data_IF_712823850385
#
_entry.id   IF_712823850385
#
_cell.length_a   1.000
_cell.length_b   1.000
_cell.length_c   1.000
_cell.angle_alpha   90.00
_cell.angle_beta   90.00
_cell.angle_gamma   90.00
#
_symmetry.space_group_name_H-M   'P 1'
#
loop_
_entity.id
_entity.type
_entity.pdbx_description
1 polymer ?
#
# COMPACT_ATOMS: atom_id res chain seq x y z
N UNK A 1 -7.73 -22.55 12.73
CA UNK A 1 -9.08 -21.95 13.50
C UNK A 1 -10.06 -22.03 11.85
N UNK A 2 -11.55 -22.65 11.88
CA UNK A 2 -12.45 -22.86 10.86
C UNK A 2 -12.77 -21.18 10.64
N UNK A 3 -12.88 -20.71 9.73
CA UNK A 3 -13.80 -19.37 9.14
C UNK A 3 -15.14 -19.50 9.26
N UNK A 4 -15.83 -18.40 10.21
CA UNK A 4 -17.18 -18.57 10.18
C UNK A 4 -18.16 -17.51 9.00
N UNK A 5 -16.95 -16.74 9.13
CA UNK A 5 -17.62 -15.26 8.23
C UNK A 5 -16.61 -14.54 7.02
N UNK A 6 -17.20 -14.23 6.09
CA UNK A 6 -16.43 -14.00 5.24
C UNK A 6 -16.17 -11.91 4.92
N UNK A 7 -15.38 -11.74 4.92
CA UNK A 7 -15.16 -10.20 4.68
C UNK A 7 -14.69 -9.57 3.27
N UNK A 8 -16.32 -9.15 2.45
CA UNK A 8 -15.46 -9.08 1.03
C UNK A 8 -15.29 -7.24 0.91
N UNK A 9 -14.28 -6.89 0.84
CA UNK A 9 -13.58 -5.68 0.64
C UNK A 9 -13.60 -5.23 -1.41
N UNK A 10 -14.03 -4.14 -1.24
CA UNK A 10 -14.27 -3.29 -2.58
C UNK A 10 -13.66 -1.75 -2.22
N UNK A 11 -13.47 -1.55 -3.70
CA UNK A 11 -12.98 -0.23 -3.73
C UNK A 11 -14.46 0.73 -4.31
N UNK A 12 -14.47 1.44 -4.17
CA UNK A 12 -15.49 2.18 -5.19
C UNK A 12 -15.06 2.55 -6.42
N UNK A 13 -15.89 2.47 -7.54
CA UNK A 13 -15.31 2.91 -9.04
C UNK A 13 -15.42 3.96 -9.16
N UNK A 14 -14.42 4.32 -10.41
CA UNK A 14 -14.39 5.88 -10.73
C UNK A 14 -15.76 6.87 -11.26
N UNK A 15 -16.92 5.72 -10.94
CA UNK A 15 -18.25 6.05 -11.57
C UNK A 15 -19.07 6.35 -10.10
N UNK A 16 -18.43 5.68 -9.67
CA UNK A 16 -19.02 6.22 -7.89
C UNK A 16 -18.79 7.16 -7.35
N UNK A 17 -17.23 7.21 -7.50
CA UNK A 17 -16.59 8.26 -6.93
C UNK A 17 -16.93 9.69 -7.84
N UNK A 18 -17.10 10.02 -8.74
CA UNK A 18 -17.69 10.75 -10.17
C UNK A 18 -19.00 11.18 -9.25
N UNK A 19 -20.31 10.24 -8.82
CA UNK A 19 -21.15 10.67 -8.49
C UNK A 19 -21.63 11.06 -7.40
N UNK A 20 -20.21 10.61 -6.48
CA UNK A 20 -20.14 11.36 -4.80
C UNK A 20 -19.70 12.65 -5.16
N UNK A 21 -19.12 13.12 -6.17
CA UNK A 21 -18.16 14.10 -5.81
C UNK A 21 -19.17 15.36 -6.45
N UNK A 22 -20.04 14.70 -7.41
CA UNK A 22 -20.81 15.62 -8.18
C UNK A 22 -22.28 15.46 -8.01
N UNK A 23 -23.02 14.71 -7.05
CA UNK A 23 -24.00 14.77 -6.69
C UNK A 23 -25.02 13.48 -7.75
N UNK A 24 -24.77 13.74 -8.89
CA UNK A 24 -25.74 12.94 -10.58
C UNK A 24 -24.52 12.42 -11.32
N UNK A 25 -25.37 11.18 -11.81
CA UNK A 25 -24.38 10.62 -13.06
C UNK A 25 -24.37 11.82 -14.02
N UNK A 26 -25.52 12.48 -14.36
CA UNK A 26 -26.07 13.20 -15.51
C UNK A 26 -24.68 14.76 -15.37
N UNK A 27 -24.35 15.06 -13.80
CA UNK A 27 -23.78 15.99 -13.47
C UNK A 27 -22.05 15.56 -13.92
N UNK A 28 -21.53 14.59 -13.58
CA UNK A 28 -20.65 13.39 -13.62
C UNK A 28 -20.17 13.38 -15.28
N UNK A 29 -21.29 13.02 -16.14
CA UNK A 29 -20.90 12.72 -17.46
C UNK A 29 -20.90 14.12 -18.03
N UNK A 30 -21.51 15.47 -18.06
CA UNK A 30 -21.02 17.00 -18.05
C UNK A 30 -19.97 17.24 -17.99
N UNK A 31 -19.35 16.73 -16.89
CA UNK A 31 -18.09 17.20 -16.18
C UNK A 31 -17.04 16.61 -17.61
N UNK A 32 -16.88 15.46 -17.51
CA UNK A 32 -15.63 14.49 -18.14
C UNK A 32 -16.16 14.94 -19.65
N UNK A 33 -17.38 15.13 -20.30
CA UNK A 33 -17.25 15.41 -21.99
C UNK A 33 -16.92 16.35 -22.02
N UNK A 34 -17.23 17.96 -21.03
CA UNK A 34 -16.89 19.19 -21.42
C UNK A 34 -14.89 19.06 -21.22
N UNK A 35 -14.72 18.23 -20.63
CA UNK A 35 -12.99 18.24 -20.83
C UNK A 35 -12.68 17.52 -21.91
N UNK A 36 -13.58 16.52 -22.66
CA UNK A 36 -12.91 16.01 -24.06
C UNK A 36 -13.18 14.27 -23.94
N UNK A 37 -13.22 13.79 -22.33
CA UNK A 37 -13.13 12.54 -21.79
C UNK A 37 -14.41 12.13 -22.39
N UNK A 38 -14.05 10.53 -22.87
CA UNK A 38 -15.57 9.07 -22.64
C UNK A 38 -15.97 9.03 -21.51
N UNK A 39 -17.10 9.43 -21.03
CA UNK A 39 -18.07 9.06 -20.01
C UNK A 39 -18.47 7.47 -19.93
N UNK A 40 -18.27 7.14 -21.22
CA UNK A 40 -18.67 5.66 -21.37
C UNK A 40 -18.26 4.64 -20.82
N UNK A 41 -16.88 4.90 -21.10
CA UNK A 41 -15.76 4.12 -20.67
C UNK A 41 -15.66 3.44 -18.94
N UNK A 42 -16.37 4.55 -18.32
CA UNK A 42 -16.38 4.72 -16.91
C UNK A 42 -17.42 3.78 -16.25
N UNK A 43 -18.63 4.02 -17.44
CA UNK A 43 -19.82 3.33 -17.30
C UNK A 43 -19.54 1.93 -17.54
N UNK A 44 -18.72 1.07 -18.92
CA UNK A 44 -18.32 0.02 -18.87
C UNK A 44 -17.50 -0.60 -17.77
N UNK A 45 -16.71 0.34 -17.39
CA UNK A 45 -15.79 0.04 -16.17
C UNK A 45 -16.89 -0.71 -15.03
N UNK A 46 -17.73 0.92 -14.98
CA UNK A 46 -18.23 0.18 -14.17
C UNK A 46 -19.53 -0.92 -13.96
N UNK A 47 -19.93 -1.33 -14.77
CA UNK A 47 -20.74 -2.38 -15.06
C UNK A 47 -19.84 -3.84 -14.90
N UNK A 48 -19.06 -3.75 -15.72
CA UNK A 48 -17.77 -4.74 -15.33
C UNK A 48 -17.64 -5.63 -14.17
N UNK A 49 -17.02 -4.48 -13.41
CA UNK A 49 -16.78 -4.80 -12.35
C UNK A 49 -18.00 -5.16 -11.00
N UNK A 50 -19.17 -4.41 -11.55
CA UNK A 50 -20.67 -4.32 -10.38
C UNK A 50 -21.18 -6.33 -10.83
N UNK A 51 -21.02 -6.72 -12.30
CA UNK A 51 -21.47 -7.83 -12.63
C UNK A 51 -20.51 -9.20 -11.83
N UNK A 52 -19.30 -8.51 -12.25
CA UNK A 52 -18.12 -9.52 -11.09
C UNK A 52 -18.40 -9.44 -9.90
N UNK A 53 -18.81 -9.06 -9.11
CA UNK A 53 -18.70 -8.45 -7.85
C UNK A 53 -20.25 -9.12 -7.19
N UNK A 54 -20.66 -8.88 -8.16
CA UNK A 54 -22.30 -9.09 -7.53
C UNK A 54 -22.44 -10.93 -7.64
N UNK A 55 -21.32 -11.45 -9.46
CA UNK A 55 -21.65 -13.02 -9.50
C UNK A 55 -20.83 -13.83 -8.32
N UNK A 56 -19.43 -13.11 -7.49
CA UNK A 56 -18.35 -13.02 -6.80
C UNK A 56 -19.59 -13.26 -5.03
N UNK A 57 -19.80 -12.16 -4.49
CA UNK A 57 -20.77 -12.32 -3.94
C UNK A 57 -21.88 -13.27 -3.33
N UNK A 58 -22.58 -13.84 -4.61
CA UNK A 58 -23.61 -14.57 -5.07
C UNK A 58 -23.03 -16.26 -4.45
N UNK A 59 -22.19 -16.60 -5.16
CA UNK A 59 -21.48 -18.09 -5.09
C UNK A 59 -20.75 -17.98 -3.51
N UNK A 60 -20.16 -16.96 -3.14
CA UNK A 60 -19.84 -16.96 -1.98
C UNK A 60 -20.62 -17.39 -0.93
N UNK A 61 -21.95 -16.63 -0.72
CA UNK A 61 -22.96 -16.61 0.07
C UNK A 61 -23.42 -18.37 -0.18
N UNK A 62 -23.41 -19.05 -0.73
CA UNK A 62 -23.83 -20.41 -1.30
C UNK A 62 -22.95 -21.42 0.13
N UNK A 63 -21.43 -20.53 0.40
CA UNK A 63 -20.66 -21.67 1.39
C UNK A 63 -20.38 -20.73 2.56
N UNK A 64 -20.57 -19.22 2.43
CA UNK A 64 -19.97 -18.82 3.85
C UNK A 64 -20.98 -17.29 3.86
N UNK A 65 -21.31 -17.02 5.40
CA UNK A 65 -22.00 -15.48 5.49
C UNK A 65 -21.11 -14.57 4.98
N UNK A 66 -21.36 -13.36 4.78
CA UNK A 66 -20.78 -12.37 3.95
C UNK A 66 -21.57 -11.04 4.46
N UNK A 67 -20.42 -10.05 4.69
CA UNK A 67 -20.65 -8.63 4.77
C UNK A 67 -19.72 -7.95 3.73
N UNK A 68 -20.20 -6.54 3.29
CA UNK A 68 -19.41 -6.00 2.15
C UNK A 68 -18.64 -4.51 3.44
N UNK A 69 -17.21 -4.41 2.99
CA UNK A 69 -16.82 -3.29 3.24
C UNK A 69 -16.25 -2.31 2.04
N UNK A 70 -16.22 -1.32 1.75
CA UNK A 70 -15.38 -0.34 1.30
C UNK A 70 -14.11 0.04 1.97
N UNK A 71 -13.72 0.03 0.95
CA UNK A 71 -11.91 0.38 1.20
C UNK A 71 -11.45 1.34 1.95
N UNK A 72 -12.40 2.15 2.28
CA UNK A 72 -12.20 3.85 2.89
C UNK A 72 -12.76 2.88 4.08
N UNK A 73 -13.44 2.24 4.70
CA UNK A 73 -13.45 2.15 6.08
C UNK A 73 -12.79 0.85 6.54
N UNK A 74 -11.60 0.01 5.86
CA UNK A 74 -10.80 -1.00 6.11
C UNK A 74 -9.59 -0.63 7.28
N UNK A 75 -9.05 0.86 7.32
CA UNK A 75 -8.47 1.22 8.40
C UNK A 75 -8.76 1.32 10.33
N UNK A 76 -10.60 1.28 9.90
CA UNK A 76 -10.99 1.19 11.47
C UNK A 76 -11.95 0.00 11.20
N UNK A 77 -11.42 -1.29 10.48
CA UNK A 77 -12.31 -1.65 10.73
C UNK A 77 -11.71 -3.21 11.32
N UNK A 78 -12.18 -4.08 12.52
CA UNK A 78 -11.57 -4.85 13.59
C UNK A 78 -11.88 -6.57 12.88
N UNK A 79 -10.90 -6.64 12.38
CA UNK A 79 -10.90 -8.33 11.49
C UNK A 79 -10.82 -8.99 12.95
N UNK A 80 -12.07 -10.57 13.06
CA UNK A 80 -11.73 -11.65 13.68
C UNK A 80 -11.38 -12.64 13.11
N UNK A 81 -10.37 -13.52 14.33
CA UNK A 81 -9.53 -14.24 13.85
C UNK A 81 -10.30 -15.58 13.00
N UNK A 82 -11.38 -15.31 13.07
CA UNK A 82 -12.45 -16.28 12.43
C UNK A 82 -13.27 -15.68 11.10
N UNK A 83 -12.57 -14.71 10.69
CA UNK A 83 -12.78 -14.02 9.36
C UNK A 83 -11.93 -14.64 8.35
N UNK A 84 -11.96 -14.86 6.57
CA UNK A 84 -11.38 -14.87 5.88
C UNK A 84 -11.88 -13.69 5.30
N UNK A 85 -10.88 -12.85 4.75
CA UNK A 85 -10.76 -11.94 3.76
C UNK A 85 -10.95 -12.14 2.20
N UNK A 86 -11.88 -11.14 1.76
CA UNK A 86 -12.18 -11.44 -0.12
C UNK A 86 -12.24 -9.96 -0.43
N UNK A 87 -11.03 -9.69 -1.27
CA UNK A 87 -10.61 -9.10 -2.25
C UNK A 87 -11.25 -9.08 -3.38
N UNK A 88 -11.99 -8.21 -3.33
CA UNK A 88 -12.42 -7.79 -4.91
C UNK A 88 -12.07 -6.89 -5.83
N UNK A 89 -10.83 -6.33 -6.48
CA UNK A 89 -10.58 -5.22 -7.05
C UNK A 89 -9.14 -5.73 -7.35
N UNK A 90 -8.29 -4.41 -7.97
CA UNK A 90 -6.73 -4.26 -8.09
C UNK A 90 -5.96 -4.63 -7.16
N UNK A 91 -4.30 -5.20 -7.43
CA UNK A 91 -3.51 -5.65 -6.93
C UNK A 91 -3.52 -4.60 -5.52
N UNK A 92 -3.43 -2.87 -5.73
CA UNK A 92 -3.28 -2.05 -4.69
C UNK A 92 -4.23 -2.35 -3.90
N UNK A 93 -5.38 -2.78 -3.75
CA UNK A 93 -6.61 -2.93 -2.59
C UNK A 93 -5.99 -4.21 -2.23
N UNK A 94 -5.19 -5.05 -2.26
CA UNK A 94 -5.09 -6.29 -1.56
C UNK A 94 -3.59 -5.77 -0.73
N UNK A 95 -2.64 -5.38 -1.17
CA UNK A 95 -1.82 -4.38 -0.41
C UNK A 95 -2.28 -3.54 0.55
N UNK A 96 -3.43 -2.60 0.42
CA UNK A 96 -3.98 -1.83 1.67
C UNK A 96 -4.74 -2.75 2.35
N UNK A 97 -5.25 -3.92 2.42
CA UNK A 97 -5.75 -4.63 3.02
C UNK A 97 -4.97 -5.44 3.92
N UNK A 98 -3.96 -5.79 3.35
CA UNK A 98 -3.31 -6.48 4.06
C UNK A 98 -2.43 -5.78 5.26
N UNK A 99 -2.05 -4.80 5.61
CA UNK A 99 -1.84 -4.21 6.70
C UNK A 99 -2.45 -4.34 8.10
N UNK A 100 -4.11 -4.74 7.86
CA UNK A 100 -4.65 -4.67 8.87
C UNK A 100 -5.50 -6.10 9.27
N UNK A 101 -4.99 -6.97 8.07
CA UNK A 101 -5.17 -8.31 8.23
C UNK A 101 -4.97 -9.26 9.70
N UNK A 102 -3.91 -8.92 9.95
CA UNK A 102 -3.37 -9.42 11.25
C UNK A 102 -3.14 -11.34 11.03
N UNK A 103 -2.49 -11.50 10.27
CA UNK A 103 -2.69 -13.28 9.43
C UNK A 103 -3.50 -13.62 8.59
N UNK A 104 -4.42 -13.19 8.94
CA UNK A 104 -6.08 -13.71 8.34
C UNK A 104 -5.68 -13.64 7.06
N UNK A 105 -6.64 -14.99 6.40
CA UNK A 105 -5.81 -15.24 5.15
C UNK A 105 -7.10 -14.37 4.22
N UNK A 106 -5.97 -14.27 2.84
CA UNK A 106 -6.60 -13.05 2.14
C UNK A 106 -6.74 -13.83 0.79
N UNK A 107 -8.31 -14.25 0.05
CA UNK A 107 -8.46 -14.51 -1.29
C UNK A 107 -8.82 -13.27 -1.45
N UNK A 108 -7.79 -12.94 -3.01
CA UNK A 108 -7.70 -11.70 -3.70
C UNK A 108 -8.35 -12.43 -5.04
N UNK A 109 -9.18 -11.98 -5.58
CA UNK A 109 -10.11 -12.09 -7.23
C UNK A 109 -9.55 -11.05 -7.77
N UNK A 110 -8.94 -11.21 -8.86
CA UNK A 110 -9.32 -10.18 -10.07
C UNK A 110 -10.71 -10.05 -10.55
N UNK A 111 -11.57 -9.00 -10.34
CA UNK A 111 -12.99 -8.75 -11.42
C UNK A 111 -12.84 -8.71 -13.04
N UNK A 112 -11.34 -7.70 -13.59
CA UNK A 112 -11.09 -7.58 -14.68
C UNK A 112 -9.55 -8.33 -15.65
N UNK A 113 -9.68 -9.49 -15.78
CA UNK A 113 -8.32 -10.10 -16.30
C UNK A 113 -7.94 -9.04 -17.61
N UNK A 114 -8.98 -8.24 -18.08
CA UNK A 114 -8.47 -7.45 -19.52
C UNK A 114 -7.81 -5.86 -18.86
N UNK A 115 -7.90 -5.95 -17.54
CA UNK A 115 -7.67 -4.63 -17.22
C UNK A 115 -6.89 -4.84 -16.03
N UNK A 116 -6.40 -5.93 -15.23
CA UNK A 116 -5.50 -5.68 -13.90
C UNK A 116 -4.58 -6.69 -14.15
N UNK A 117 -3.61 -6.72 -14.07
CA UNK A 117 -2.38 -7.52 -14.60
C UNK A 117 -2.17 -8.70 -13.57
N UNK A 118 -2.82 -8.52 -12.29
CA UNK A 118 -3.40 -9.00 -11.20
C UNK A 118 -1.85 -10.01 -10.26
N UNK A 119 -0.65 -9.68 -10.31
CA UNK A 119 0.57 -10.00 -9.66
C UNK A 119 0.04 -10.78 -8.05
N UNK A 120 -0.79 -9.87 -7.20
CA UNK A 120 -1.32 -10.02 -6.04
C UNK A 120 -3.23 -10.78 -6.17
N UNK A 121 -3.35 -11.17 -7.33
CA UNK A 121 -4.93 -11.65 -8.11
C UNK A 121 -4.87 -13.36 -8.27
N UNK A 122 -4.37 -14.11 -7.30
CA UNK A 122 -4.43 -15.61 -7.62
C UNK A 122 -5.78 -15.82 -8.17
N UNK A 123 -6.74 -15.45 -7.58
CA UNK A 123 -8.45 -16.13 -8.66
C UNK A 123 -9.03 -14.82 -9.33
N UNK A 124 -9.84 -15.24 -9.87
CA UNK A 124 -10.72 -14.60 -10.28
C UNK A 124 -12.63 -15.21 -10.06
N UNK A 125 -13.33 -14.81 -10.87
CA UNK A 125 -14.64 -14.84 -10.68
C UNK A 125 -15.69 -16.42 -10.91
N UNK A 126 -14.10 -17.06 -11.59
CA UNK A 126 -15.05 -18.83 -12.39
C UNK A 126 -13.80 -19.91 -10.95
N UNK A 127 -12.50 -19.40 -10.27
CA UNK A 127 -12.04 -20.08 -9.31
C UNK A 127 -11.72 -19.93 -8.08
N UNK A 128 -12.55 -18.66 -7.32
CA UNK A 128 -12.23 -18.30 -6.42
C UNK A 128 -12.90 -19.31 -5.50
N UNK A 129 -14.15 -19.77 -5.15
CA UNK A 129 -14.23 -20.71 -4.53
C UNK A 129 -13.73 -21.85 -4.13
N UNK A 130 -12.50 -21.90 -4.87
CA UNK A 130 -11.49 -22.96 -4.45
C UNK A 130 -10.54 -22.67 -3.36
N UNK A 131 -10.13 -21.46 -3.41
CA UNK A 131 -9.25 -20.79 -2.44
C UNK A 131 -10.18 -20.20 -1.22
N UNK A 132 -11.67 -20.42 -1.05
CA UNK A 132 -12.59 -20.28 -0.62
C UNK A 132 -12.53 -21.20 0.49
N UNK A 133 -12.87 -22.56 -0.23
CA UNK A 133 -12.47 -23.30 0.30
C UNK A 133 -11.47 -24.34 1.05
N UNK A 134 -10.62 -23.88 0.34
CA UNK A 134 -9.13 -24.26 0.74
C UNK A 134 -8.75 -23.84 2.01
N UNK A 135 -9.17 -22.22 2.56
CA UNK A 135 -9.39 -21.95 3.78
C UNK A 135 -10.28 -22.25 5.14
N UNK A 136 -11.63 -23.01 4.13
CA UNK A 136 -12.12 -23.33 5.08
C UNK A 136 -12.03 -24.26 5.68
N UNK A 137 -10.68 -25.64 4.74
CA UNK A 137 -10.34 -27.04 5.09
C UNK A 137 -9.17 -26.78 5.57
N UNK A 138 -8.59 -25.80 5.88
CA UNK A 138 -7.22 -25.49 6.32
C UNK A 138 -6.10 -26.20 5.71
N UNK A 139 -6.18 -26.11 4.34
CA UNK A 139 -5.56 -26.77 3.00
C UNK A 139 -5.10 -26.10 2.09
N UNK A 140 -5.49 -24.92 2.45
CA UNK A 140 -4.45 -23.78 1.42
C UNK A 140 -3.08 -23.52 1.04
N UNK A 141 -2.37 -23.29 0.35
CA UNK A 141 -0.85 -22.52 0.27
C UNK A 141 -0.95 -21.13 -0.07
N UNK A 142 -0.32 -20.82 0.85
CA UNK A 142 -0.19 -19.06 0.89
C UNK A 142 0.89 -18.37 0.61
N UNK A 143 1.44 -16.92 0.44
CA UNK A 143 2.38 -16.46 0.04
C UNK A 143 2.03 -15.35 0.98
N UNK A 144 3.55 -14.94 2.05
CA UNK A 144 3.70 -14.35 3.07
C UNK A 144 4.05 -13.03 2.45
N UNK A 145 3.53 -12.03 3.05
CA UNK A 145 3.66 -10.48 2.79
C UNK A 145 4.16 -10.01 3.92
N UNK A 146 5.73 -9.47 3.52
CA UNK A 146 6.28 -8.67 4.68
C UNK A 146 6.16 -7.16 4.58
N UNK A 147 6.16 -6.22 5.60
CA UNK A 147 5.67 -4.84 6.04
C UNK A 147 6.83 -4.82 6.23
N UNK A 148 7.29 -3.27 6.01
CA UNK A 148 7.66 -2.16 6.55
C UNK A 148 7.13 -1.15 7.84
N UNK A 149 7.26 -1.42 8.64
CA UNK A 149 6.71 -1.09 9.92
C UNK A 149 7.47 0.37 10.79
N UNK A 150 6.87 1.55 10.58
CA UNK A 150 7.15 2.91 11.25
C UNK A 150 6.25 2.96 12.31
N UNK A 151 6.79 2.82 13.38
CA UNK A 151 7.46 3.77 15.25
C UNK A 151 7.52 4.63 15.51
N UNK A 152 6.67 5.62 16.09
CA UNK A 152 6.48 6.56 16.71
C UNK A 152 6.55 6.68 18.04
N UNK A 153 7.94 7.07 18.80
CA UNK A 153 8.28 7.33 20.48
C UNK A 153 6.91 7.42 21.45
N UNK A 154 5.64 8.09 20.53
CA UNK A 154 4.01 8.01 21.66
C UNK A 154 3.74 6.27 21.27
N UNK A 155 4.31 5.59 20.33
CA UNK A 155 3.48 4.15 20.18
C UNK A 155 2.60 3.94 19.03
N UNK A 156 2.45 5.15 18.61
CA UNK A 156 1.69 4.96 17.37
C UNK A 156 2.74 4.11 16.12
N UNK A 157 1.61 3.38 15.00
CA UNK A 157 2.57 2.49 13.88
C UNK A 157 1.79 3.01 13.29
N UNK A 158 2.33 2.38 11.39
CA UNK A 158 1.96 2.44 10.28
C UNK A 158 2.57 1.46 10.11
N UNK A 159 2.02 0.47 8.82
CA UNK A 159 2.68 -0.71 7.69
C UNK A 159 2.52 -0.05 7.10
N UNK A 160 3.28 -0.75 6.38
CA UNK A 160 3.58 -0.76 3.95
C UNK A 160 3.71 -1.90 3.93
N UNK A 161 3.02 -2.56 2.54
CA UNK A 161 2.98 -3.97 1.82
C UNK A 161 4.73 -3.10 0.70
N UNK A 162 4.23 -1.77 0.27
CA UNK A 162 5.17 -1.69 -0.78
C UNK A 162 6.02 -0.23 -0.24
N UNK A 163 5.77 0.53 0.26
CA UNK A 163 6.67 2.03 0.81
C UNK A 163 5.44 2.86 2.03
N UNK A 164 6.47 3.10 2.71
CA UNK A 164 6.62 4.66 3.74
C UNK A 164 7.06 5.40 2.78
N UNK A 165 6.58 6.44 2.91
CA UNK A 165 7.10 7.84 2.72
C UNK A 165 6.97 8.84 3.98
N UNK A 166 8.36 9.52 4.76
CA UNK A 166 8.21 10.29 5.76
C UNK A 166 8.82 11.48 4.90
N UNK A 167 8.19 12.40 5.34
CA UNK A 167 8.23 14.02 4.55
C UNK A 167 7.80 15.27 5.33
N UNK A 168 7.29 16.16 4.52
CA UNK A 168 6.17 17.25 4.23
C UNK A 168 5.07 16.81 3.12
N UNK A 169 3.65 17.41 3.90
CA UNK A 169 2.35 17.34 3.30
C UNK A 169 2.67 18.39 2.34
N UNK A 170 3.34 18.70 1.77
CA UNK A 170 3.49 20.14 0.60
C UNK A 170 5.10 20.24 0.06
N UNK A 171 4.97 21.06 -0.70
CA UNK A 171 6.27 21.60 -1.71
C UNK A 171 7.24 22.42 -0.70
N UNK A 172 7.01 21.95 0.57
CA UNK A 172 8.95 22.73 1.11
C UNK A 172 9.78 21.37 1.44
N UNK A 173 11.07 21.60 2.00
CA UNK A 173 12.04 20.35 2.46
C UNK A 173 11.73 19.94 3.61
N UNK A 174 11.51 18.59 3.67
CA UNK A 174 11.47 17.75 5.13
C UNK A 174 12.83 18.31 5.67
N UNK A 175 12.80 18.44 6.89
CA UNK A 175 14.08 18.71 7.69
C UNK A 175 13.81 17.27 8.97
N UNK A 176 15.01 16.80 9.02
CA UNK A 176 15.28 15.62 10.17
C UNK A 176 16.51 15.03 10.01
N UNK A 177 16.89 14.40 11.41
CA UNK A 177 18.03 13.97 11.66
C UNK A 177 17.60 12.30 11.24
N UNK A 178 18.97 11.85 10.52
CA UNK A 178 18.83 11.00 9.79
C UNK A 178 19.82 9.61 10.57
N UNK A 179 19.71 8.66 11.56
CA UNK A 179 20.85 7.61 12.53
C UNK A 179 19.91 6.58 11.47
N UNK A 180 21.60 6.03 10.83
CA UNK A 180 21.94 4.03 10.24
C UNK A 180 23.11 3.89 11.09
N UNK A 181 23.16 2.47 11.63
CA UNK A 181 24.26 1.97 11.56
C UNK A 181 25.09 2.73 12.66
N UNK A 182 24.98 3.50 13.13
CA UNK A 182 25.48 4.49 14.40
C UNK A 182 26.26 5.69 13.87
N UNK A 183 25.94 5.80 11.88
CA UNK A 183 26.31 7.35 11.88
C UNK A 183 24.73 8.10 11.37
N UNK A 184 24.98 9.56 12.00
CA UNK A 184 24.26 9.96 11.74
C UNK A 184 24.14 11.69 10.48
N UNK A 185 23.30 12.33 10.44
CA UNK A 185 23.17 13.35 9.07
C UNK A 185 21.93 14.06 9.72
N UNK A 186 22.01 15.24 9.36
CA UNK A 186 21.05 16.33 9.25
C UNK A 186 20.56 16.65 7.72
N UNK A 187 19.76 16.38 7.96
CA UNK A 187 19.32 16.70 6.07
C UNK A 187 18.43 17.70 5.69
N UNK A 188 18.15 18.35 4.70
CA UNK A 188 17.20 19.00 4.49
C UNK A 188 16.48 18.17 2.90
N UNK A 189 15.78 17.66 2.33
CA UNK A 189 15.12 16.68 1.30
C UNK A 189 13.50 17.00 0.85
N UNK A 190 13.60 16.45 -0.42
CA UNK A 190 11.83 16.27 -0.58
C UNK A 190 11.48 15.04 0.12
N UNK A 191 12.03 14.30 1.48
CA UNK A 191 11.38 13.55 2.36
C UNK A 191 12.43 12.01 2.26
N UNK A 192 11.96 10.89 2.50
CA UNK A 192 12.56 9.54 2.68
C UNK A 192 11.40 8.49 1.88
N UNK A 193 11.51 7.62 1.19
CA UNK A 193 10.82 6.40 0.87
C UNK A 193 11.91 5.53 1.85
N UNK A 194 10.78 4.28 2.04
CA UNK A 194 11.48 2.92 2.61
C UNK A 194 10.49 1.79 1.91
N UNK A 195 11.20 1.20 0.90
CA UNK A 195 10.25 0.18 0.70
C UNK A 195 10.67 -1.12 0.95
N UNK A 196 9.99 -1.90 1.00
CA UNK A 196 10.09 -3.64 0.89
C UNK A 196 10.40 -4.34 -0.26
N UNK A 197 10.76 -5.29 -0.45
CA UNK A 197 11.05 -6.16 -1.45
C UNK A 197 9.54 -5.69 -2.44
N UNK A 198 8.49 -6.26 -2.08
CA UNK A 198 7.69 -5.48 -3.23
C UNK A 198 7.09 -4.35 -3.89
N UNK A 199 7.69 -3.59 -2.81
CA UNK A 199 8.04 -1.85 -3.42
C UNK A 199 8.57 -1.63 -3.86
N UNK A 200 9.85 -2.70 -4.27
CA UNK A 200 10.96 -2.19 -5.21
C UNK A 200 11.16 -1.67 -6.44
N UNK A 201 9.96 -2.13 -6.88
CA UNK A 201 9.59 -2.03 -8.35
C UNK A 201 8.67 -0.94 -8.74
N UNK A 202 7.79 -0.22 -7.35
CA UNK A 202 7.33 1.08 -7.32
C UNK A 202 7.88 2.04 -6.89
N UNK A 203 7.84 3.09 -6.30
CA UNK A 203 8.36 4.04 -6.10
C UNK A 203 9.91 4.25 -6.21
N UNK A 204 10.43 3.00 -5.36
CA UNK A 204 11.91 3.06 -5.35
C UNK A 204 12.37 2.93 -7.10
N UNK A 205 11.87 1.88 -7.90
CA UNK A 205 12.46 2.01 -9.19
C UNK A 205 11.82 3.38 -9.48
N UNK A 206 11.66 4.21 -9.36
CA UNK A 206 11.31 5.47 -9.81
C UNK A 206 12.30 6.42 -9.64
N UNK A 207 12.99 6.22 -8.32
CA UNK A 207 13.99 7.14 -8.33
C UNK A 207 15.35 6.81 -8.90
N UNK A 208 15.10 5.11 -9.03
CA UNK A 208 16.46 4.67 -9.70
C UNK A 208 16.67 5.10 -11.23
N UNK A 209 15.03 4.89 -12.04
CA UNK A 209 15.20 5.37 -13.47
C UNK A 209 15.34 6.90 -13.27
N UNK A 210 14.98 7.35 -12.25
CA UNK A 210 15.34 9.24 -12.54
C UNK A 210 16.85 9.08 -12.76
N UNK A 211 17.74 8.73 -11.54
CA UNK A 211 19.44 8.83 -11.01
C UNK A 211 20.01 8.11 -12.76
N UNK A 212 19.73 7.09 -13.09
CA UNK A 212 20.32 6.68 -14.90
C UNK A 212 19.70 7.25 -15.51
N UNK A 213 18.92 8.14 -15.66
CA UNK A 213 18.67 9.35 -17.01
C UNK A 213 19.53 10.91 -16.22
N UNK A 214 19.30 11.15 -15.21
CA UNK A 214 20.35 12.21 -14.80
C UNK A 214 22.01 11.89 -15.40
N UNK A 215 22.53 11.07 -14.64
CA UNK A 215 23.93 10.39 -14.64
C UNK A 215 24.23 9.62 -16.16
N UNK A 216 23.29 8.98 -16.74
CA UNK A 216 23.65 8.49 -18.02
C UNK A 216 24.05 7.35 -17.96
N UNK A 217 24.60 7.02 -16.26
CA UNK A 217 25.21 5.48 -16.28
C UNK A 217 24.23 4.36 -16.56
N UNK A 218 25.13 3.05 -17.16
CA UNK A 218 24.75 1.59 -17.21
C UNK A 218 25.29 0.91 -15.36
N UNK A 219 26.18 1.41 -14.87
CA UNK A 219 26.63 0.89 -13.78
C UNK A 219 26.20 1.02 -12.89
N UNK A 220 25.13 1.74 -12.45
CA UNK A 220 24.41 2.01 -11.33
C UNK A 220 23.56 0.44 -11.28
N UNK A 221 23.21 -0.28 -10.15
CA UNK A 221 22.31 -1.58 -10.51
C UNK A 221 21.06 -1.11 -9.63
N UNK A 222 20.10 -2.04 -9.89
CA UNK A 222 18.94 -1.82 -8.75
C UNK A 222 19.50 -2.49 -7.70
N UNK A 223 18.99 -2.06 -6.75
CA UNK A 223 19.12 -3.11 -5.10
C UNK A 223 18.40 -4.42 -5.61
N UNK A 224 19.52 -5.54 -5.15
CA UNK A 224 18.53 -6.92 -5.23
C UNK A 224 18.77 -7.06 -3.59
N UNK A 225 17.31 -6.77 -3.33
CA UNK A 225 16.83 -6.82 -1.88
C UNK A 225 15.97 -8.22 -1.70
N UNK A 226 16.43 -9.00 -0.27
CA UNK A 226 15.73 -10.31 -0.54
C UNK A 226 14.29 -9.87 -0.04
N UNK A 227 13.16 -10.77 0.41
CA UNK A 227 12.13 -10.97 1.22
C UNK A 227 11.96 -9.89 2.45
N UNK A 228 13.09 -10.02 3.57
CA UNK A 228 13.59 -9.46 4.10
C UNK A 228 14.00 -7.99 4.31
N UNK A 229 14.22 -7.75 3.29
CA UNK A 229 15.00 -6.89 3.21
C UNK A 229 14.32 -5.55 3.20
N UNK A 230 14.65 -4.39 3.70
CA UNK A 230 13.92 -2.98 3.08
C UNK A 230 14.75 -1.81 2.60
N UNK A 231 14.59 -0.92 2.07
CA UNK A 231 15.65 -0.48 1.60
C UNK A 231 14.76 1.50 1.50
N UNK A 232 15.67 2.23 2.13
CA UNK A 232 15.59 3.84 2.22
C UNK A 232 16.35 4.55 1.27
N UNK A 233 15.42 5.02 0.85
CA UNK A 233 16.44 6.37 -0.33
C UNK A 233 15.93 7.50 0.60
N UNK A 234 16.71 8.84 0.47
CA UNK A 234 16.84 10.23 0.58
C UNK A 234 15.87 10.83 -0.56
N UNK A 235 15.52 11.45 -0.98
CA UNK A 235 14.73 12.16 -2.24
C UNK A 235 15.03 13.45 -2.09
N UNK A 236 15.75 13.85 -3.08
CA UNK A 236 16.63 15.54 -3.78
C UNK A 236 17.30 15.81 -2.58
N UNK A 237 18.27 15.25 -1.83
CA UNK A 237 19.02 15.59 -0.48
C UNK A 237 19.70 16.43 -1.00
N UNK A 238 19.14 17.91 -0.16
CA UNK A 238 20.14 19.37 -0.14
C UNK A 238 21.33 19.62 0.63
N UNK A 239 22.20 19.54 -0.09
CA UNK A 239 23.65 20.39 0.93
C UNK A 239 23.75 21.55 1.07
N UNK A 240 23.99 21.87 2.66
CA UNK A 240 24.52 23.77 2.99
C UNK A 240 25.15 23.44 4.12
N UNK A 241 25.39 24.69 4.72
CA UNK A 241 26.39 24.77 5.75
C UNK A 241 25.68 23.65 6.85
N UNK A 242 24.10 23.33 7.25
CA UNK A 242 23.76 23.03 7.98
C UNK A 242 23.19 21.31 7.84
N UNK A 243 23.33 21.36 6.22
CA UNK A 243 23.14 19.92 5.94
C UNK A 243 24.18 18.77 5.38
N UNK A 244 24.06 17.48 5.38
CA UNK A 244 24.90 16.72 4.62
C UNK A 244 24.46 15.84 3.61
N UNK A 245 25.05 14.88 3.29
CA UNK A 245 24.37 13.99 2.01
C UNK A 245 25.12 12.55 1.69
N UNK A 246 25.82 12.07 2.74
CA UNK A 246 26.53 11.39 2.66
C UNK A 246 25.92 9.93 2.85
N UNK A 247 24.15 9.75 4.30
CA UNK A 247 22.84 8.89 3.78
C UNK A 247 22.54 9.37 3.08
N UNK A 248 22.75 9.34 1.83
CA UNK A 248 21.18 9.13 0.43
C UNK A 248 20.60 7.89 0.62
N UNK A 249 21.02 6.55 0.56
CA UNK A 249 20.56 5.43 0.85
C UNK A 249 20.90 3.87 1.18
N UNK A 250 20.12 3.15 1.53
CA UNK A 250 20.47 1.97 2.39
C UNK A 250 20.07 0.86 2.65
N UNK A 251 20.59 -0.18 2.38
CA UNK A 251 19.48 -1.49 2.68
C UNK A 251 19.42 -1.68 4.75
N UNK A 252 18.29 -1.83 5.13
CA UNK A 252 17.77 -2.48 6.26
C UNK A 252 17.26 -3.63 6.38
N UNK A 253 18.44 -4.15 7.00
CA UNK A 253 18.36 -5.98 6.97
C UNK A 253 17.51 -5.80 8.46
N UNK A 254 16.99 -7.36 8.17
CA UNK A 254 16.04 -7.86 9.69
C UNK A 254 17.20 -7.36 10.86
N UNK A 255 16.59 -7.08 11.81
CA UNK A 255 17.39 -6.22 13.71
C UNK A 255 17.73 -5.01 13.41
N UNK A 256 17.97 -5.08 11.97
CA UNK A 256 18.42 -3.37 12.20
C UNK A 256 17.25 -2.29 11.56
N UNK A 257 17.72 -1.20 12.22
CA UNK A 257 17.06 0.08 12.01
C UNK A 257 17.20 0.93 11.73
N UNK A 258 16.18 2.23 10.93
CA UNK A 258 16.81 3.56 10.57
C UNK A 258 15.56 4.26 11.65
N UNK A 259 16.51 5.03 11.94
CA UNK A 259 15.93 6.63 13.21
C UNK A 259 15.69 7.46 12.25
N UNK A 260 14.57 8.00 12.45
CA UNK A 260 14.43 9.66 11.55
C UNK A 260 13.72 10.43 13.32
N UNK A 261 14.88 11.32 13.27
CA UNK A 261 13.86 12.28 14.49
C UNK A 261 13.48 13.79 13.26
N UNK A 262 12.08 14.26 13.94
CA UNK A 262 11.60 15.42 13.12
C UNK A 262 11.95 16.28 13.61
N UNK A 263 12.51 17.51 12.73
CA UNK A 263 12.43 18.85 12.88
C UNK A 263 11.90 20.08 12.24
N UNK A 264 10.66 19.51 11.74
CA UNK A 264 9.19 19.79 10.90
C UNK A 264 8.75 20.67 12.01
N UNK A 265 8.28 21.95 11.89
CA UNK A 265 7.87 22.72 13.16
C UNK A 265 5.75 22.37 13.02
N UNK A 266 5.82 21.99 11.59
CA UNK A 266 4.40 21.55 11.28
C UNK A 266 4.41 20.61 10.14
N UNK A 267 3.07 19.70 9.65
CA UNK A 267 3.03 19.29 8.06
C UNK A 267 4.01 17.97 8.10
N UNK A 268 5.00 17.65 8.75
CA UNK A 268 5.44 16.50 9.30
C UNK A 268 4.76 15.22 9.08
N UNK A 269 5.05 14.67 8.15
CA UNK A 269 3.80 13.43 8.38
C UNK A 269 4.72 12.65 7.27
N UNK A 270 4.39 10.99 7.64
CA UNK A 270 4.46 9.28 7.46
C UNK A 270 3.00 8.99 6.41
N UNK A 271 3.35 8.34 5.56
CA UNK A 271 2.37 7.73 4.87
C UNK A 271 2.66 6.20 4.26
N UNK A 272 1.73 5.32 3.99
CA UNK A 272 2.06 3.90 3.27
C UNK A 272 1.12 4.14 2.33
N UNK A 273 1.66 3.17 1.62
CA UNK A 273 1.04 2.70 0.27
C UNK A 273 -0.47 3.25 -1.07
N UNK A 274 0.78 5.10 -0.73
CA UNK A 274 -0.96 6.25 -1.55
C UNK A 274 -1.88 6.18 -0.96
N UNK A 275 -1.92 5.54 0.55
CA UNK A 275 -2.94 5.82 1.39
C UNK A 275 -2.90 6.92 2.58
N UNK A 276 -2.70 8.28 1.82
CA UNK A 276 -2.42 9.67 2.14
C UNK A 276 -3.52 10.41 3.91
N UNK A 277 -4.52 9.61 3.68
CA UNK A 277 -5.65 9.34 4.59
C UNK A 277 -5.18 8.76 6.10
N UNK A 278 -4.23 7.78 5.84
CA UNK A 278 -3.88 6.94 6.95
C UNK A 278 -2.51 7.30 7.25
N UNK A 279 -2.24 8.50 8.03
CA UNK A 279 -0.90 9.17 8.16
C UNK A 279 -0.69 9.21 9.78
N UNK A 280 0.48 8.99 9.98
CA UNK A 280 1.07 9.59 11.34
C UNK A 280 1.71 11.15 11.26
N UNK A 281 1.47 11.78 12.11
CA UNK A 281 2.16 13.29 12.55
C UNK A 281 3.05 13.32 12.60
N UNK A 282 4.40 13.82 12.21
CA UNK A 282 5.51 13.77 12.34
C UNK A 282 6.10 14.55 12.36
N UNK A 283 5.64 15.50 13.45
CA UNK A 283 6.44 17.20 13.51
C UNK A 283 7.72 17.10 14.41
N UNK A 284 8.27 18.28 14.67
CA UNK A 284 8.97 18.64 15.92
C UNK A 284 8.80 17.85 16.96
N UNK A 285 9.75 16.94 17.52
CA UNK A 285 10.27 16.35 19.10
C UNK A 285 9.53 14.44 18.54
N UNK A 286 8.99 14.56 17.31
CA UNK A 286 8.88 13.00 17.23
C UNK A 286 9.99 12.51 16.80
N UNK A 287 9.92 10.99 17.36
CA UNK A 287 10.77 9.96 16.59
C UNK A 287 10.40 8.89 16.09
N UNK A 288 10.36 8.61 14.66
CA UNK A 288 10.06 7.21 14.25
C UNK A 288 11.26 6.40 13.88
N UNK A 289 10.77 4.99 14.46
CA UNK A 289 11.77 4.04 14.14
C UNK A 289 11.06 3.00 12.76
N UNK A 290 11.82 3.02 11.85
CA UNK A 290 11.63 2.33 10.15
C UNK A 290 12.17 1.00 11.13
N UNK A 291 11.82 0.02 10.49
CA UNK A 291 12.07 -1.69 10.18
C UNK A 291 11.27 -2.37 9.69
N UNK A 292 11.70 -3.66 9.59
CA UNK A 292 11.02 -4.96 9.15
C UNK A 292 9.66 -5.38 9.78
N UNK A 293 8.87 -5.36 9.91
CA UNK A 293 7.72 -5.87 10.82
C UNK A 293 8.10 -7.40 11.13
N UNK A 294 7.11 -7.59 12.39
CA UNK A 294 7.00 -8.89 12.83
C UNK A 294 5.49 -9.47 12.41
N UNK A 295 4.32 -8.82 12.22
CA UNK A 295 3.80 -8.75 11.25
C UNK A 295 3.44 -9.20 9.98
N UNK A 296 2.90 -9.76 9.49
CA UNK A 296 2.77 -10.47 7.99
C UNK A 296 1.28 -10.56 7.86
N UNK A 297 1.20 -10.38 6.27
CA UNK A 297 -0.19 -11.01 5.35
C UNK A 297 0.07 -12.47 5.29
N UNK A 298 -1.29 -13.19 4.89
CA UNK A 298 -1.37 -13.95 4.25
C UNK A 298 -2.19 -14.08 2.84
N UNK A 299 -1.57 -14.22 2.00
CA UNK A 299 -2.46 -14.37 0.66
C UNK A 299 -2.12 -15.84 0.20
N UNK A 300 -3.45 -15.99 0.12
CA UNK A 300 -3.72 -17.28 -0.08
C UNK A 300 -3.97 -17.21 -1.81
N UNK A 301 -3.13 -18.88 -2.05
CA UNK A 301 -2.72 -18.96 -3.51
C UNK A 301 -2.87 -20.07 -4.37
N UNK A 302 -2.99 -20.84 -5.63
CA UNK A 302 -3.43 -21.79 -6.38
C UNK A 302 -3.16 -22.69 -5.43
#
# INVERSE_FOLDING_TARGET
>A
MKPEYAIIIKNKTRLESLIERFNTKAQAQFYIERSGGNFQEYVNEHEKFYQSFLEVQTKLSTVIKNKVVEREFVSSYIFSEKNVIVVVGQDGLVANVAKYSKNIPIVAINPDQERYDGILLPFNTKNFLNGIRSVINESFSSKKMKFAEAVLNDGQKLLAVNDLFIGVSSHSSARYKLLVNGKEEMHSSSGIIVSTKTGSTGWLSSIFNMAYGILGSKDLEYPDLNEDDLYFAVREPFKSKATQTEIYSGCIKRGNKLIIESLMPNNGFIFSDGIEQDFLQFNSGATVEIRLSDEEAVLVIK
#
